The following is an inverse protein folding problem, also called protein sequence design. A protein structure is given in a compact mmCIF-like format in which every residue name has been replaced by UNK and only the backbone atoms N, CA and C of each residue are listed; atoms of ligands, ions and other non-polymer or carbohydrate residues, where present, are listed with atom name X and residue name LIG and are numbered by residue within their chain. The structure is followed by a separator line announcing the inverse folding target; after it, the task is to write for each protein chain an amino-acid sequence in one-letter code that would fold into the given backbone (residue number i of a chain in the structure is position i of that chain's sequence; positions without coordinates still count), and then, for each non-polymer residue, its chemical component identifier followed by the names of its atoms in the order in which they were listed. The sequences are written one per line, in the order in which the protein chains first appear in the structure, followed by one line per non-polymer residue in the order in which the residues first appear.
data_IF_008890657757
#
_entry.id   IF_008890657757
#
_cell.length_a   1.000
_cell.length_b   1.000
_cell.length_c   1.000
_cell.angle_alpha   90.00
_cell.angle_beta   90.00
_cell.angle_gamma   90.00
#
_symmetry.space_group_name_H-M   'P 1'
#
loop_
_entity.id
_entity.type
_entity.pdbx_description
1 polymer ?
#
# COMPACT_ATOMS: atom_id res chain seq x y z
N UNK A 1 25.25 15.65 13.00
CA UNK A 1 24.23 15.23 14.11
C UNK A 1 23.52 16.39 14.89
N UNK A 2 24.01 17.34 15.23
CA UNK A 2 23.33 18.70 15.87
C UNK A 2 22.08 19.23 15.22
N UNK A 3 23.13 19.67 13.81
CA UNK A 3 21.89 20.94 12.93
C UNK A 3 21.05 19.94 12.39
N UNK A 4 21.09 18.66 11.87
CA UNK A 4 20.36 17.51 11.08
C UNK A 4 18.89 17.48 12.07
N UNK A 5 19.23 17.42 13.41
CA UNK A 5 18.04 16.83 14.31
C UNK A 5 17.09 18.49 14.55
N UNK A 6 17.82 19.73 14.50
CA UNK A 6 17.40 20.81 14.72
C UNK A 6 16.13 21.39 13.36
N UNK A 7 16.78 21.01 12.31
CA UNK A 7 16.55 21.26 11.10
C UNK A 7 15.20 19.92 10.80
N UNK A 8 15.13 18.66 11.61
CA UNK A 8 14.25 17.72 11.29
C UNK A 8 13.14 18.32 12.04
N UNK A 9 13.28 18.69 13.57
CA UNK A 9 12.55 19.28 14.25
C UNK A 9 11.94 21.03 13.90
N UNK A 10 12.39 21.83 13.22
CA UNK A 10 11.99 22.81 12.25
C UNK A 10 10.71 22.43 10.92
N UNK A 11 11.53 21.92 10.06
CA UNK A 11 10.33 21.04 9.35
C UNK A 11 9.54 20.23 9.77
N UNK A 12 9.02 19.42 11.14
CA UNK A 12 8.54 18.91 11.69
C UNK A 12 7.14 20.08 12.12
N UNK A 13 7.68 20.74 12.77
CA UNK A 13 6.54 21.76 13.15
C UNK A 13 6.10 22.95 11.98
N UNK A 14 6.67 23.34 11.31
CA UNK A 14 6.25 23.45 10.09
C UNK A 14 4.81 23.05 9.04
N UNK A 15 5.37 21.56 8.91
CA UNK A 15 4.33 20.71 8.15
C UNK A 15 3.63 20.60 9.45
N UNK A 16 3.25 20.82 10.34
CA UNK A 16 2.36 20.66 11.52
C UNK A 16 1.47 21.48 11.20
N UNK A 17 2.13 22.66 10.52
CA UNK A 17 1.10 24.51 10.65
C UNK A 17 -0.06 24.29 9.91
N UNK A 18 0.57 23.26 8.26
CA UNK A 18 -0.43 22.43 7.79
C UNK A 18 -1.53 21.90 7.92
N UNK A 19 -1.98 21.63 9.30
CA UNK A 19 -2.73 20.52 9.52
C UNK A 19 -4.55 21.10 8.86
N UNK A 20 -4.92 21.87 8.54
CA UNK A 20 -5.96 22.54 7.35
C UNK A 20 -5.74 21.73 6.29
N UNK A 21 -4.65 21.71 6.01
CA UNK A 21 -4.53 20.50 4.30
C UNK A 21 -4.05 19.37 4.85
N UNK A 22 -4.19 19.07 5.86
CA UNK A 22 -3.54 17.54 6.50
C UNK A 22 -4.73 16.85 6.78
N UNK A 23 -6.00 17.45 7.46
CA UNK A 23 -7.17 16.68 8.04
C UNK A 23 -8.12 16.41 7.01
N UNK A 24 -8.51 17.43 6.13
CA UNK A 24 -9.41 17.18 4.98
C UNK A 24 -8.58 16.26 4.21
N UNK A 25 -7.25 16.34 3.92
CA UNK A 25 -6.42 15.40 2.82
C UNK A 25 -6.85 13.90 3.31
N UNK A 26 -6.74 13.76 4.59
CA UNK A 26 -6.67 12.56 5.74
C UNK A 26 -8.28 11.76 5.15
N UNK A 27 -9.59 12.80 5.31
CA UNK A 27 -10.56 12.35 5.30
C UNK A 27 -10.90 11.98 3.90
N UNK A 28 -10.66 12.91 2.64
CA UNK A 28 -10.24 12.50 1.33
C UNK A 28 -9.83 10.95 0.34
N UNK A 29 -8.86 10.41 1.63
CA UNK A 29 -8.05 9.55 1.32
C UNK A 29 -8.59 8.05 1.95
N UNK A 30 -9.16 8.45 3.38
CA UNK A 30 -9.92 7.50 3.78
C UNK A 30 -11.09 7.00 2.78
N UNK A 31 -11.84 7.94 2.15
CA UNK A 31 -12.87 7.99 1.46
C UNK A 31 -12.24 7.41 -0.07
N UNK A 32 -11.22 7.46 -0.69
CA UNK A 32 -11.04 7.09 -2.19
C UNK A 32 -10.21 5.81 -1.60
N UNK A 33 -9.72 5.65 -0.39
CA UNK A 33 -9.14 4.09 -0.18
C UNK A 33 -10.47 3.29 -0.45
N UNK A 34 -11.46 3.65 0.58
CA UNK A 34 -12.76 2.89 1.02
C UNK A 34 -13.57 2.69 -1.05
N UNK A 35 -13.36 3.22 -1.73
CA UNK A 35 -13.88 2.92 -2.98
C UNK A 35 -12.85 1.74 -3.81
N UNK A 36 -13.87 0.62 -4.09
CA UNK A 36 -12.32 -0.68 -4.86
C UNK A 36 -12.09 0.20 -5.62
N UNK A 37 -11.10 0.18 -6.12
CA UNK A 37 -10.59 0.02 -7.40
C UNK A 37 -10.33 1.40 -7.43
N UNK A 38 -10.24 2.35 -6.43
CA UNK A 38 -10.02 3.58 -6.23
C UNK A 38 -8.22 4.06 -5.79
N UNK A 39 -7.31 4.44 -5.93
CA UNK A 39 -5.94 4.40 -5.74
C UNK A 39 -5.62 5.55 -5.65
N UNK A 40 -4.88 5.91 -4.62
CA UNK A 40 -4.18 7.23 -4.33
C UNK A 40 -3.30 7.62 -5.59
N UNK A 41 -2.83 6.78 -6.41
CA UNK A 41 -1.94 7.18 -7.38
C UNK A 41 -3.49 8.01 -8.69
N UNK A 42 -4.38 7.73 -9.03
CA UNK A 42 -5.34 7.90 -9.70
C UNK A 42 -6.14 8.90 -9.23
N UNK A 43 -6.28 9.51 -7.48
CA UNK A 43 -6.53 10.69 -6.83
C UNK A 43 -5.82 11.24 -6.76
N UNK A 44 -3.88 11.76 -7.12
CA UNK A 44 -3.40 12.83 -7.38
C UNK A 44 -3.24 12.89 -8.84
N UNK A 45 -3.43 12.21 -9.71
CA UNK A 45 -3.61 12.69 -11.12
C UNK A 45 -4.55 13.29 -11.16
N UNK A 46 -6.21 13.02 -10.75
CA UNK A 46 -7.24 13.66 -11.04
C UNK A 46 -6.82 15.07 -10.18
N UNK A 47 -6.59 15.38 -9.54
CA UNK A 47 -6.33 16.57 -8.75
C UNK A 47 -4.93 17.30 -9.16
N UNK A 48 -4.19 16.56 -9.59
CA UNK A 48 -3.07 17.28 -10.51
C UNK A 48 -2.97 18.84 -10.75
N UNK A 49 -4.12 19.45 -11.38
CA UNK A 49 -4.17 20.81 -11.61
C UNK A 49 -4.43 21.29 -10.29
N UNK A 50 -4.64 21.18 -8.62
CA UNK A 50 -4.89 21.87 -7.76
C UNK A 50 -3.55 21.44 -7.65
N UNK A 51 -3.02 20.29 -7.51
CA UNK A 51 -1.36 20.16 -6.89
C UNK A 51 -0.56 20.69 -7.34
N UNK A 52 -0.91 20.85 -8.77
CA UNK A 52 0.13 21.89 -9.06
C UNK A 52 0.01 23.67 -9.21
N UNK A 53 -1.00 24.18 -8.72
CA UNK A 53 -1.63 25.12 -8.16
C UNK A 53 -1.19 25.67 -6.71
N UNK A 54 -0.75 24.68 -6.08
CA UNK A 54 -0.04 24.77 -4.48
C UNK A 54 1.34 24.90 -4.72
N UNK A 55 1.98 25.72 -3.60
CA UNK A 55 3.06 25.67 -2.91
C UNK A 55 3.61 24.08 -3.06
N UNK A 56 5.10 24.33 -3.21
CA UNK A 56 5.63 22.93 -3.58
C UNK A 56 5.67 22.30 -2.34
N UNK A 57 5.81 22.76 -0.66
CA UNK A 57 5.24 22.08 0.29
C UNK A 57 4.25 21.65 0.60
N UNK A 58 3.27 22.18 0.20
CA UNK A 58 1.98 21.83 0.76
C UNK A 58 1.30 21.41 -0.60
N UNK A 59 1.93 20.84 -1.65
CA UNK A 59 1.89 19.40 -2.51
C UNK A 59 2.17 18.73 -1.91
N UNK A 60 3.35 18.38 -1.08
CA UNK A 60 3.90 17.59 -0.85
C UNK A 60 3.01 16.58 0.47
N UNK A 61 2.47 17.73 1.10
CA UNK A 61 2.34 17.49 2.62
C UNK A 61 0.39 16.86 1.95
N UNK A 62 0.18 17.00 0.89
CA UNK A 62 -1.41 17.03 0.71
C UNK A 62 -1.12 15.20 -0.06
N UNK A 63 -0.01 15.47 -0.92
CA UNK A 63 0.32 14.13 -1.47
C UNK A 63 0.63 12.86 -0.85
N UNK A 64 1.28 13.18 0.19
CA UNK A 64 1.80 12.30 1.36
C UNK A 64 0.29 11.85 2.23
N UNK A 65 -0.15 12.90 2.60
CA UNK A 65 -1.35 12.64 3.54
C UNK A 65 -2.33 11.55 2.71
N UNK A 66 -2.56 11.88 1.72
CA UNK A 66 -3.66 11.42 0.93
C UNK A 66 -2.94 10.05 0.50
N UNK A 67 -1.87 9.59 0.27
CA UNK A 67 -1.09 8.45 -0.01
C UNK A 67 -1.29 7.44 1.19
N UNK A 68 -0.83 7.94 2.36
CA UNK A 68 -1.09 6.95 3.87
C UNK A 68 -2.64 6.82 4.04
N UNK A 69 -3.05 8.12 3.93
CA UNK A 69 -4.52 8.05 4.64
C UNK A 69 -5.46 6.70 3.62
N UNK A 70 -5.16 7.20 2.03
CA UNK A 70 -6.16 5.83 1.20
C UNK A 70 -5.27 4.54 1.49
N UNK A 71 -4.31 4.36 1.87
CA UNK A 71 -3.83 3.04 1.95
C UNK A 71 -4.61 2.42 3.25
N UNK A 72 -4.48 3.23 4.54
CA UNK A 72 -5.40 2.77 5.45
C UNK A 72 -6.92 3.01 5.39
N UNK A 73 -7.44 3.49 4.82
CA UNK A 73 -8.85 3.47 4.13
C UNK A 73 -9.48 2.17 3.38
N UNK A 74 -8.30 1.06 2.48
CA UNK A 74 -8.51 0.13 1.73
C UNK A 74 -8.70 -1.07 2.53
N UNK A 75 -8.44 -0.97 3.71
CA UNK A 75 -8.95 -1.59 5.04
C UNK A 75 -10.61 -1.76 5.11
N UNK A 76 -10.84 -0.56 5.01
CA UNK A 76 -12.26 -0.81 5.70
C UNK A 76 -13.13 -1.91 4.65
N UNK A 77 -13.52 -1.84 3.14
CA UNK A 77 -13.88 -2.50 2.59
C UNK A 77 -13.80 -4.09 2.82
N UNK A 78 -12.30 -4.29 2.59
CA UNK A 78 -11.53 -5.11 2.62
C UNK A 78 -12.10 -6.51 3.57
N UNK A 79 -12.45 -5.58 4.84
CA UNK A 79 -12.64 -6.05 5.99
C UNK A 79 -14.40 -6.37 6.29
N UNK A 80 -15.03 -5.23 5.60
CA UNK A 80 -16.36 -5.30 6.03
C UNK A 80 -17.15 -6.43 5.21
N UNK A 81 -16.51 -6.54 3.53
CA UNK A 81 -17.04 -6.95 2.15
C UNK A 81 -16.60 -7.55 1.76
N UNK A 82 -14.92 -8.40 1.96
CA UNK A 82 -14.35 -9.01 1.21
C UNK A 82 -13.67 -8.38 -0.04
N UNK A 83 -13.92 -7.13 -0.04
CA UNK A 83 -13.34 -6.62 -1.46
C UNK A 83 -12.53 -5.28 -1.12
N UNK A 84 -11.29 -5.99 -1.64
CA UNK A 84 -10.11 -4.61 -1.19
C UNK A 84 -10.18 -3.09 -2.24
N UNK A 85 -10.25 -2.22 -1.30
CA UNK A 85 -10.08 -1.17 -1.89
C UNK A 85 -8.94 -0.68 -2.74
N UNK A 86 -7.82 -0.74 -2.38
CA UNK A 86 -6.57 -1.57 -3.40
C UNK A 86 -5.32 -2.43 -3.25
N UNK A 87 -4.86 -2.51 -4.40
CA UNK A 87 -4.09 -4.07 -4.25
C UNK A 87 -3.47 -4.42 -3.38
N UNK A 88 -2.93 -3.19 -2.36
CA UNK A 88 -2.12 -3.99 -1.22
C UNK A 88 -3.14 -4.56 -0.03
N UNK A 89 -4.12 -3.97 0.26
CA UNK A 89 -4.91 -4.71 1.00
C UNK A 89 -6.03 -5.94 0.48
N UNK A 90 -5.33 -6.56 -0.71
CA UNK A 90 -5.39 -7.96 -1.21
C UNK A 90 -5.25 -8.88 0.04
N UNK A 91 -4.58 -8.77 0.65
CA UNK A 91 -4.45 -9.69 1.88
C UNK A 91 -4.49 -9.77 2.91
N UNK A 92 -5.04 -8.69 3.03
CA UNK A 92 -6.11 -7.85 4.46
C UNK A 92 -7.45 -8.73 4.58
N UNK A 93 -8.38 -9.06 3.31
CA UNK A 93 -9.20 -9.67 3.77
C UNK A 93 -9.41 -11.46 4.32
N UNK A 94 -8.39 -11.81 3.88
CA UNK A 94 -8.01 -13.37 4.08
C UNK A 94 -7.90 -14.16 5.71
N UNK A 95 -7.98 -12.83 6.53
CA UNK A 95 -8.53 -12.75 7.94
C UNK A 95 -9.43 -12.03 8.34
N UNK A 96 -9.18 -11.00 8.15
CA UNK A 96 -10.10 -9.37 7.90
C UNK A 96 -11.68 -9.48 7.78
N UNK A 97 -12.29 -10.61 6.84
CA UNK A 97 -13.19 -11.06 6.68
C UNK A 97 -13.99 -12.00 7.84
N UNK A 98 -13.55 -12.63 7.92
CA UNK A 98 -13.79 -13.99 8.46
C UNK A 98 -14.05 -13.26 10.04
N UNK A 99 -13.19 -12.34 10.36
CA UNK A 99 -13.50 -11.35 11.62
C UNK A 99 -14.53 -11.44 11.53
N UNK A 100 -15.57 -10.19 10.41
CA UNK A 100 -16.00 -9.71 10.39
C UNK A 100 -17.18 -10.53 10.27
N UNK A 101 -17.59 -11.92 9.69
CA UNK A 101 -18.20 -12.90 9.52
C UNK A 101 -19.03 -13.39 10.84
N UNK A 102 -17.76 -13.42 11.90
CA UNK A 102 -17.62 -13.71 13.20
C UNK A 102 -18.48 -12.62 14.15
N UNK A 103 -18.96 -11.61 13.70
CA UNK A 103 -19.34 -10.04 14.64
C UNK A 103 -18.47 -9.52 15.49
N UNK A 104 -16.99 -9.77 14.57
CA UNK A 104 -15.94 -9.14 15.20
C UNK A 104 -15.19 -7.67 13.96
N UNK A 105 -16.07 -7.36 13.36
CA UNK A 105 -15.07 -6.36 12.33
C UNK A 105 -15.37 -5.47 12.64
N UNK A 106 -15.63 -4.52 13.75
CA UNK A 106 -15.60 -3.34 14.81
C UNK A 106 -14.19 -3.40 15.38
N UNK A 107 -13.45 -4.29 16.08
CA UNK A 107 -12.74 -4.71 16.51
C UNK A 107 -11.23 -5.20 15.30
N UNK A 108 -11.48 -5.77 14.49
CA UNK A 108 -10.87 -5.71 12.91
C UNK A 108 -10.25 -4.82 12.09
N UNK A 109 -11.05 -3.77 12.01
CA UNK A 109 -10.89 -2.00 11.69
C UNK A 109 -9.75 -1.97 12.57
N UNK A 110 -10.46 -1.45 13.99
CA UNK A 110 -9.27 -0.91 14.99
C UNK A 110 -7.95 -2.10 15.37
N UNK A 111 -7.69 -2.71 14.73
CA UNK A 111 -6.72 -3.28 14.79
C UNK A 111 -6.01 -2.99 13.50
N UNK A 112 -6.13 -2.86 12.31
CA UNK A 112 -6.01 -2.54 11.24
C UNK A 112 -5.61 -0.87 11.07
N UNK A 113 -6.47 -0.28 11.58
CA UNK A 113 -6.60 1.37 11.53
C UNK A 113 -4.69 1.63 12.72
N UNK A 114 -4.70 0.71 13.90
CA UNK A 114 -3.99 0.60 14.94
C UNK A 114 -2.11 0.27 13.90
N UNK A 115 -2.35 -0.87 13.55
CA UNK A 115 -1.22 -1.65 12.65
C UNK A 115 -1.02 -0.72 11.62
N UNK A 116 -1.59 0.04 10.85
CA UNK A 116 -1.28 0.57 9.70
C UNK A 116 -0.81 2.12 10.08
N UNK A 117 -1.35 2.76 11.11
CA UNK A 117 -0.72 3.72 11.44
C UNK A 117 0.65 3.63 11.87
N UNK A 118 1.14 2.70 13.23
CA UNK A 118 2.13 2.56 13.74
C UNK A 118 3.07 2.06 12.78
N UNK A 119 2.15 1.11 11.81
CA UNK A 119 3.62 0.34 10.78
C UNK A 119 4.31 1.93 10.04
N UNK A 120 3.36 2.64 9.47
CA UNK A 120 3.59 3.65 8.97
C UNK A 120 4.60 4.63 9.12
N UNK A 121 4.29 5.02 10.84
CA UNK A 121 5.05 5.75 11.08
C UNK A 121 6.58 5.34 12.03
N UNK A 122 6.57 4.50 11.93
CA UNK A 122 7.61 3.55 12.31
C UNK A 122 9.14 3.52 10.93
N UNK A 123 8.13 2.89 9.75
CA UNK A 123 8.84 2.94 8.66
C UNK A 123 9.25 4.48 7.99
N UNK A 124 8.55 5.45 8.45
CA UNK A 124 8.85 7.17 8.15
C UNK A 124 9.96 7.46 9.55
N UNK A 125 9.70 7.12 10.89
CA UNK A 125 10.81 7.48 11.32
C UNK A 125 12.39 6.73 10.78
N UNK A 126 12.13 5.29 10.17
CA UNK A 126 13.60 4.43 10.15
C UNK A 126 14.28 5.00 8.62
N UNK A 127 13.38 5.17 7.82
CA UNK A 127 13.48 5.93 6.41
C UNK A 127 14.41 7.32 6.44
N UNK A 128 13.12 8.40 7.58
CA UNK A 128 14.24 9.43 8.06
C UNK A 128 15.15 9.47 8.79
N UNK A 129 15.67 8.63 9.38
CA UNK A 129 17.03 8.55 9.98
C UNK A 129 17.42 7.79 9.01
N UNK A 130 17.25 7.18 8.03
CA UNK A 130 18.84 6.38 7.17
C UNK A 130 18.81 7.70 5.40
N UNK A 131 17.92 8.47 5.53
CA UNK A 131 17.75 9.08 4.32
C UNK A 131 19.56 10.05 4.44
N UNK A 132 20.17 10.25 5.25
CA UNK A 132 21.31 10.82 5.29
C UNK A 132 22.79 9.76 4.82
N UNK A 133 22.24 9.02 5.25
CA UNK A 133 23.07 7.89 4.79
C UNK A 133 23.07 7.56 3.45
N UNK A 134 21.65 7.01 2.88
CA UNK A 134 20.97 7.07 1.74
C UNK A 134 21.73 8.02 0.46
N UNK A 135 21.37 9.32 0.78
CA UNK A 135 21.82 10.34 0.07
C UNK A 135 23.31 10.02 -0.58
N UNK A 136 23.79 9.97 0.66
CA UNK A 136 25.84 9.73 0.18
C UNK A 136 25.90 8.59 -0.57
N UNK A 137 25.04 7.66 -0.51
CA UNK A 137 25.16 6.46 -1.73
C UNK A 137 24.57 7.18 -2.77
N UNK A 138 23.28 7.91 -3.12
CA UNK A 138 23.00 8.63 -4.23
C UNK A 138 24.12 9.29 -5.07
N UNK A 139 25.53 10.03 -5.04
CA UNK A 139 26.05 10.34 -5.07
C UNK A 139 27.13 9.36 -6.31
N UNK A 140 27.19 8.45 -5.72
CA UNK A 140 28.23 7.14 -6.27
C UNK A 140 27.47 6.61 -7.20
N UNK A 141 26.04 7.22 -7.33
CA UNK A 141 24.99 6.09 -8.63
C UNK A 141 24.73 6.22 -9.68
N UNK A 142 25.14 5.90 -10.92
CA UNK A 142 25.81 6.04 -12.19
C UNK A 142 24.92 5.42 -12.87
N UNK A 143 24.41 5.33 -14.53
CA UNK A 143 23.33 4.73 -15.04
C UNK A 143 24.19 2.87 -14.64
N UNK A 144 25.31 2.66 -14.81
CA UNK A 144 25.67 1.19 -14.85
C UNK A 144 25.01 0.36 -13.42
N UNK A 145 25.25 1.30 -12.04
CA UNK A 145 25.04 0.83 -10.85
C UNK A 145 22.91 0.91 -10.88
N UNK A 146 22.86 2.19 -11.23
CA UNK A 146 21.30 2.15 -11.67
C UNK A 146 20.57 0.79 -12.51
N UNK A 147 21.19 0.38 -13.65
CA UNK A 147 20.33 -0.73 -14.09
C UNK A 147 20.72 -1.87 -13.02
N UNK A 148 21.96 -2.47 -12.70
CA UNK A 148 21.86 -3.34 -11.49
C UNK A 148 20.85 -3.44 -10.65
N UNK A 149 20.67 -1.92 -9.67
CA UNK A 149 19.34 -1.99 -8.88
C UNK A 149 18.25 -2.50 -9.57
N UNK A 150 18.09 -1.65 -10.46
CA UNK A 150 17.09 -2.08 -11.08
C UNK A 150 16.37 -4.01 -11.46
N UNK A 151 17.48 -4.69 -11.94
CA UNK A 151 17.37 -5.99 -12.20
C UNK A 151 17.42 -6.49 -11.18
N UNK A 152 18.01 -6.24 -10.23
CA UNK A 152 17.94 -6.80 -8.86
C UNK A 152 16.61 -6.22 -8.21
N UNK A 153 15.94 -5.43 -8.22
CA UNK A 153 14.59 -5.49 -7.91
C UNK A 153 13.92 -6.31 -8.60
N UNK A 154 13.54 -6.30 -9.94
CA UNK A 154 12.85 -7.64 -11.45
C UNK A 154 13.31 -9.02 -10.41
N UNK A 155 14.38 -9.10 -9.78
CA UNK A 155 14.85 -10.64 -9.70
C UNK A 155 13.63 -10.78 -8.25
N UNK A 156 14.00 -9.98 -7.02
CA UNK A 156 13.60 -10.11 -5.94
C UNK A 156 12.03 -10.05 -6.28
N UNK A 157 11.11 -9.17 -6.58
CA UNK A 157 10.11 -9.68 -6.81
C UNK A 157 9.69 -11.05 -7.73
N UNK A 158 10.34 -11.60 -8.28
CA UNK A 158 10.07 -12.43 -9.46
C UNK A 158 10.40 -14.06 -8.17
N UNK A 159 11.42 -14.04 -6.86
CA UNK A 159 11.50 -14.57 -5.89
C UNK A 159 10.46 -14.42 -4.80
N UNK A 160 10.27 -13.25 -4.40
CA UNK A 160 9.54 -12.99 -3.55
C UNK A 160 7.74 -13.39 -3.43
N UNK A 161 7.10 -13.31 -4.71
CA UNK A 161 5.64 -13.58 -5.03
C UNK A 161 5.38 -14.79 -5.40
N UNK A 162 6.31 -15.85 -4.72
CA UNK A 162 5.52 -17.32 -4.71
C UNK A 162 6.41 -18.08 -3.80
N UNK A 163 5.47 -19.56 -3.11
CA UNK A 163 6.13 -20.22 -1.89
C UNK A 163 6.55 -21.59 -2.82
N UNK A 164 5.98 -21.41 -4.40
CA UNK A 164 6.53 -22.74 -5.34
C UNK A 164 7.18 -21.63 -6.33
N UNK A 165 8.35 -21.58 -6.67
CA UNK A 165 9.48 -20.43 -7.14
C UNK A 165 8.85 -21.16 -9.30
N UNK A 166 8.30 -22.10 -9.51
CA UNK A 166 7.45 -22.33 -10.75
C UNK A 166 6.32 -22.08 -10.52
N UNK A 167 5.57 -22.17 -9.92
CA UNK A 167 4.02 -21.59 -9.78
C UNK A 167 4.34 -20.11 -9.96
N UNK A 168 5.22 -19.25 -9.18
CA UNK A 168 5.90 -17.91 -9.09
C UNK A 168 6.23 -17.42 -10.55
N UNK A 169 7.03 -17.95 -11.34
CA UNK A 169 7.29 -17.95 -12.48
C UNK A 169 6.75 -17.96 -13.63
N UNK A 170 5.51 -19.00 -13.34
CA UNK A 170 4.61 -19.36 -14.50
C UNK A 170 3.66 -18.23 -14.26
N UNK A 171 3.02 -17.59 -13.16
CA UNK A 171 2.34 -16.60 -12.71
C UNK A 171 2.32 -15.05 -13.38
N UNK A 172 3.84 -14.78 -12.99
CA UNK A 172 4.81 -13.82 -13.82
C UNK A 172 5.10 -13.90 -14.85
N UNK A 173 5.42 -15.10 -15.59
CA UNK A 173 5.25 -15.10 -17.19
C UNK A 173 3.87 -14.75 -17.86
N UNK A 174 2.83 -14.90 -16.95
CA UNK A 174 1.89 -14.66 -17.13
C UNK A 174 1.37 -13.49 -17.06
N UNK A 175 1.66 -13.36 -16.49
CA UNK A 175 1.74 -10.77 -15.80
C UNK A 175 2.33 -10.56 -17.19
N UNK A 176 3.62 -11.06 -17.15
CA UNK A 176 4.59 -9.93 -17.96
C UNK A 176 3.63 -10.10 -19.64
N UNK A 177 3.27 -11.31 -20.13
CA UNK A 177 2.10 -11.48 -21.14
C UNK A 177 1.04 -10.39 -21.26
N UNK A 178 0.15 -10.35 -20.38
CA UNK A 178 -0.48 -9.70 -19.98
C UNK A 178 -0.34 -7.95 -19.92
N UNK A 179 0.78 -7.71 -19.11
CA UNK A 179 1.06 -6.01 -19.23
C UNK A 179 2.27 -6.23 -20.60
N UNK A 180 2.68 -6.79 -21.17
CA UNK A 180 2.46 -6.47 -22.59
C UNK A 180 1.80 -5.94 -23.89
N UNK A 181 0.36 -6.02 -23.02
CA UNK A 181 -0.85 -5.54 -24.15
C UNK A 181 -0.50 -4.57 -23.80
N UNK A 182 -0.79 -3.71 -24.88
CA UNK A 182 -0.49 -2.35 -25.12
C UNK A 182 -0.16 -1.64 -26.50
N UNK A 183 -0.32 -0.26 -26.47
CA UNK A 183 0.88 0.30 -27.17
C UNK A 183 1.77 0.57 -26.77
N UNK A 184 3.10 0.57 -27.60
CA UNK A 184 4.75 0.65 -27.05
C UNK A 184 5.00 1.51 -27.09
N UNK A 185 5.59 2.56 -25.73
CA UNK A 185 5.69 3.29 -25.74
C UNK A 185 6.49 4.47 -26.74
N UNK A 186 7.54 3.90 -27.24
CA UNK A 186 8.45 4.62 -28.16
C UNK A 186 8.13 4.50 -29.70
N UNK A 187 7.85 3.18 -30.07
CA UNK A 187 7.42 3.01 -31.65
C UNK A 187 5.52 3.18 -31.79
N UNK A 188 4.75 3.56 -30.39
CA UNK A 188 3.55 3.82 -30.69
C UNK A 188 2.76 2.17 -31.43
N UNK A 189 3.32 1.05 -31.33
CA UNK A 189 2.89 -0.22 -32.16
C UNK A 189 2.15 -1.08 -31.20
N UNK A 190 0.64 -1.39 -31.80
CA UNK A 190 0.14 -2.32 -30.92
C UNK A 190 0.96 -3.48 -30.48
N UNK A 191 0.71 -4.26 -29.47
CA UNK A 191 0.88 -5.54 -28.95
C UNK A 191 0.19 -6.06 -27.94
N UNK A 192 -0.10 -7.35 -28.39
CA UNK A 192 -1.32 -8.37 -28.02
C UNK A 192 -2.56 -7.29 -27.54
N UNK A 193 -2.74 -6.62 -28.76
CA UNK A 193 -3.92 -5.55 -28.99
C UNK A 193 -5.36 -6.07 -29.16
N UNK A 194 -5.27 -7.41 -30.22
CA UNK A 194 -6.25 -8.13 -31.03
C UNK A 194 -6.95 -7.72 -31.67
N UNK A 195 -6.96 -5.95 -32.37
CA UNK A 195 -7.60 -5.39 -32.93
C UNK A 195 -8.68 -4.50 -32.08
N UNK A 196 -8.81 -5.02 -30.52
CA UNK A 196 -9.46 -4.23 -29.76
C UNK A 196 -8.80 -2.87 -29.36
N UNK A 197 -9.62 -1.73 -29.68
CA UNK A 197 -9.20 -0.27 -29.10
C UNK A 197 -9.03 -0.25 -28.07
N UNK A 198 -9.78 -0.92 -27.23
CA UNK A 198 -9.69 -0.70 -25.57
C UNK A 198 -8.23 -1.38 -25.07
N UNK A 199 -7.71 -2.29 -25.73
CA UNK A 199 -6.75 -2.73 -25.39
C UNK A 199 -5.46 -1.91 -25.48
N UNK A 200 -5.37 -0.89 -26.41
CA UNK A 200 -4.27 -0.43 -26.98
C UNK A 200 -4.08 1.14 -25.39
N UNK A 201 -4.15 0.73 -24.11
CA UNK A 201 -4.16 1.90 -22.90
C UNK A 201 -3.48 0.29 -22.20
N UNK A 202 -3.69 -0.97 -23.10
CA UNK A 202 -3.29 -1.99 -22.03
C UNK A 202 -4.33 -2.89 -21.06
N UNK A 203 -3.63 -3.76 -20.03
CA UNK A 203 -4.48 -4.29 -19.19
C UNK A 203 -4.84 -3.17 -17.84
N UNK A 204 -5.41 -2.33 -16.99
CA UNK A 204 -5.58 -1.73 -16.07
C UNK A 204 -5.33 -2.66 -15.45
N UNK A 205 -4.67 -2.70 -14.40
CA UNK A 205 -4.31 -3.70 -13.56
C UNK A 205 -5.51 -3.20 -12.08
N UNK A 206 -6.33 -2.15 -11.99
CA UNK A 206 -7.26 -1.90 -11.03
C UNK A 206 -8.28 -2.39 -11.77
N UNK A 207 -9.23 -2.24 -12.79
CA UNK A 207 -10.52 -2.84 -13.08
C UNK A 207 -10.15 -3.97 -13.28
N UNK A 208 -8.66 -4.77 -13.83
CA UNK A 208 -8.15 -6.31 -13.15
C UNK A 208 -9.02 -6.64 -12.02
N UNK A 209 -8.32 -6.24 -11.32
CA UNK A 209 -8.58 -6.38 -9.38
C UNK A 209 -9.81 -6.56 -9.33
N UNK A 210 -10.37 -5.60 -9.61
CA UNK A 210 -11.87 -5.37 -9.44
C UNK A 210 -12.97 -6.04 -9.99
N UNK A 211 -12.49 -6.60 -11.15
CA UNK A 211 -13.38 -7.72 -11.81
C UNK A 211 -13.05 -9.26 -11.08
N UNK A 212 -11.47 -8.81 -10.83
CA UNK A 212 -11.35 -10.30 -10.08
C UNK A 212 -12.03 -10.47 -8.93
N UNK A 213 -12.23 -9.66 -7.94
CA UNK A 213 -12.14 -9.71 -6.45
C UNK A 213 -13.43 -9.38 -6.25
N UNK A 214 -13.75 -7.92 -7.00
CA UNK A 214 -15.36 -7.16 -6.67
C UNK A 214 -16.16 -8.12 -7.43
N UNK A 215 -16.13 -8.27 -8.49
CA UNK A 215 -17.40 -8.60 -9.26
C UNK A 215 -17.51 -10.06 -8.60
N UNK A 216 -16.63 -11.33 -8.45
CA UNK A 216 -17.22 -12.44 -7.90
C UNK A 216 -17.52 -12.29 -6.64
N UNK A 217 -17.04 -11.32 -5.61
CA UNK A 217 -18.14 -11.29 -4.51
C UNK A 217 -19.19 -11.33 -4.88
N UNK A 218 -19.35 -10.10 -5.30
CA UNK A 218 -20.41 -9.81 -5.98
C UNK A 218 -22.05 -10.96 -6.14
N UNK A 219 -21.04 -11.77 -7.21
CA UNK A 219 -21.66 -13.10 -7.25
C UNK A 219 -22.39 -13.82 -6.35
N UNK A 220 -21.28 -13.71 -5.61
CA UNK A 220 -21.16 -15.01 -4.16
C UNK A 220 -22.58 -13.89 -3.11
N UNK A 221 -22.26 -12.92 -2.97
CA UNK A 221 -23.39 -12.07 -2.06
C UNK A 221 -24.64 -12.11 -2.79
N UNK A 222 -24.83 -12.14 -4.23
CA UNK A 222 -26.14 -12.36 -4.58
C UNK A 222 -26.70 -13.89 -4.29
N UNK A 223 -25.78 -14.35 -4.59
CA UNK A 223 -26.10 -16.42 -4.04
C UNK A 223 -26.27 -16.21 -2.44
N UNK A 224 -26.18 -15.44 -1.66
CA UNK A 224 -26.20 -15.78 -0.07
C UNK A 224 -26.90 -15.16 -0.03
N UNK A 225 -27.94 -15.59 0.55
CA UNK A 225 -29.45 -14.66 1.42
C UNK A 225 -29.16 -14.55 2.62
N UNK A 226 -27.93 -14.58 3.61
CA UNK A 226 -27.35 -13.57 4.71
C UNK A 226 -25.94 -13.68 4.93
N UNK A 227 -25.50 -12.77 4.68
CA UNK A 227 -23.96 -12.85 5.07
C UNK A 227 -23.21 -13.12 6.22
N UNK A 228 -24.02 -12.58 7.08
CA UNK A 228 -23.94 -12.62 8.32
C UNK A 228 -24.99 -13.81 9.50
N UNK A 229 -24.25 -14.53 9.99
CA UNK A 229 -24.92 -15.29 11.24
C UNK A 229 -26.33 -14.36 11.79
N UNK A 230 -27.22 -15.20 12.35
CA UNK A 230 -28.28 -13.54 13.07
C UNK A 230 -27.52 -13.41 14.83
N UNK A 231 -26.77 -14.23 14.95
CA UNK A 231 -25.87 -13.83 16.40
C UNK A 231 -25.23 -12.55 16.00
N UNK A 232 -23.92 -12.68 14.86
CA UNK A 232 -22.86 -11.60 14.83
C UNK A 232 -23.54 -10.18 14.26
N UNK A 233 -25.04 -10.81 13.07
CA UNK A 233 -26.20 -9.32 13.09
C UNK A 233 -26.49 -8.69 14.41
N UNK A 234 -26.38 -9.59 15.29
CA UNK A 234 -26.95 -8.74 17.09
C UNK A 234 -26.15 -8.32 17.58
N UNK A 235 -24.51 -8.64 17.95
CA UNK A 235 -23.88 -8.18 18.06
C UNK A 235 -23.16 -6.30 17.27
N UNK A 236 -23.53 -6.75 15.82
CA UNK A 236 -22.87 -5.70 15.22
C UNK A 236 -24.13 -4.66 15.19
N UNK A 237 -25.16 -4.71 15.56
CA UNK A 237 -26.04 -3.97 15.46
C UNK A 237 -26.31 -2.89 17.07
N UNK A 238 -24.93 -3.33 17.97
CA UNK A 238 -25.21 -2.73 19.53
C UNK A 238 -23.09 -1.72 19.63
N UNK A 239 -23.33 -0.90 18.44
CA UNK A 239 -21.80 -0.58 18.38
C UNK A 239 -21.37 -0.02 19.74
N UNK A 240 -20.46 -0.62 20.44
CA UNK A 240 -20.22 -0.33 21.90
C UNK A 240 -18.59 0.11 21.50
N UNK A 241 -18.18 1.22 22.03
CA UNK A 241 -16.59 1.69 21.84
C UNK A 241 -15.39 0.56 22.37
N UNK A 242 -16.28 -0.05 23.48
CA UNK A 242 -15.14 -1.64 24.26
C UNK A 242 -14.79 -2.03 22.90
N UNK A 243 -15.46 -2.74 21.89
CA UNK A 243 -14.75 -3.68 20.87
C UNK A 243 -13.88 -2.80 19.88
N UNK A 244 -13.95 -1.80 20.02
CA UNK A 244 -12.68 -0.21 19.64
C UNK A 244 -11.38 -0.16 20.00
N UNK A 245 -11.50 -0.09 21.55
CA UNK A 245 -10.57 -0.43 22.48
C UNK A 245 -9.83 -1.45 22.39
N UNK A 246 -10.54 -2.58 22.88
CA UNK A 246 -10.20 -4.24 22.67
C UNK A 246 -9.12 -4.58 21.15
N UNK A 247 -9.48 -4.17 20.41
CA UNK A 247 -9.25 -4.13 18.81
C UNK A 247 -7.57 -3.04 18.84
N UNK A 248 -7.97 -1.95 19.66
CA UNK A 248 -6.80 -1.03 19.72
C UNK A 248 -5.67 -2.12 20.55
N UNK A 249 -5.92 -2.31 21.82
CA UNK A 249 -5.60 -3.30 22.60
C UNK A 249 -4.55 -4.31 22.51
N UNK A 250 -5.23 -5.54 21.53
CA UNK A 250 -4.64 -6.30 21.10
C UNK A 250 -3.62 -6.21 19.86
N UNK A 251 -3.94 -5.14 19.17
CA UNK A 251 -2.75 -4.57 17.92
C UNK A 251 -1.58 -4.13 18.99
N UNK A 252 -1.93 -3.46 20.19
CA UNK A 252 -0.84 -2.45 20.41
C UNK A 252 -0.12 -3.12 21.82
N UNK A 253 -0.58 -4.72 22.36
CA UNK A 253 -0.35 -5.63 22.30
C UNK A 253 1.08 -6.41 21.55
N UNK A 254 0.83 -6.24 20.38
CA UNK A 254 1.12 -7.16 19.12
C UNK A 254 2.59 -5.91 18.82
N UNK A 255 2.68 -5.05 19.45
CA UNK A 255 3.64 -4.11 18.82
C UNK A 255 4.67 -4.65 18.08
N UNK A 256 5.45 -5.61 18.68
CA UNK A 256 6.51 -6.44 18.40
C UNK A 256 6.19 -7.16 16.62
N UNK A 257 5.29 -7.16 16.65
CA UNK A 257 4.68 -7.66 15.25
C UNK A 257 4.03 -6.92 14.03
N UNK A 258 4.13 -6.25 14.70
CA UNK A 258 3.73 -4.59 13.48
C UNK A 258 5.14 -4.06 13.46
N UNK A 259 5.97 -3.88 14.49
CA UNK A 259 7.53 -3.55 14.04
C UNK A 259 8.02 -4.16 13.01
N UNK A 260 8.32 -5.53 12.99
CA UNK A 260 9.01 -6.71 12.10
C UNK A 260 8.41 -6.67 11.05
N UNK A 261 7.09 -6.74 10.73
CA UNK A 261 6.38 -6.99 9.64
C UNK A 261 5.74 -5.18 8.90
N UNK A 262 6.12 -4.39 9.72
CA UNK A 262 6.13 -3.16 8.51
C UNK A 262 8.04 -2.88 8.62
N UNK A 263 8.73 -3.38 9.03
CA UNK A 263 10.43 -3.41 8.55
C UNK A 263 10.15 -4.48 7.18
N UNK A 264 9.52 -5.43 7.07
CA UNK A 264 9.39 -6.16 5.61
C UNK A 264 9.05 -5.13 4.63
N UNK A 265 7.39 -4.40 4.93
CA UNK A 265 7.46 -3.47 4.02
C UNK A 265 8.10 -2.62 3.78
N UNK A 266 9.09 -1.91 4.66
CA UNK A 266 9.97 -0.72 4.23
C UNK A 266 10.98 -1.42 3.41
N UNK A 267 11.46 -2.33 3.39
CA UNK A 267 12.25 -3.23 2.59
C UNK A 267 12.06 -3.24 1.53
N UNK A 268 10.75 -3.79 1.23
CA UNK A 268 10.26 -4.11 0.12
C UNK A 268 9.44 -2.73 -0.73
N UNK A 269 9.44 -1.23 -0.10
CA UNK A 269 8.92 -0.80 -0.70
C UNK A 269 9.80 0.35 -0.89
N UNK A 270 11.63 -0.12 -0.91
CA UNK A 270 12.67 0.59 -1.42
C UNK A 270 12.87 -0.31 -2.62
N UNK A 271 12.40 -1.28 -2.97
CA UNK A 271 12.46 -1.96 -4.37
C UNK A 271 11.60 -1.76 -5.37
N UNK A 272 12.24 -1.31 -6.22
CA UNK A 272 11.51 -0.31 -7.56
C UNK A 272 10.68 -1.31 -7.68
N UNK A 273 9.66 -1.06 -8.26
CA UNK A 273 8.71 -1.35 -8.90
C UNK A 273 7.79 -2.40 -8.10
N UNK A 274 8.17 -3.22 -6.68
CA UNK A 274 7.75 -3.90 -5.95
C UNK A 274 6.63 -3.57 -5.30
N UNK A 275 6.13 -2.57 -4.71
CA UNK A 275 4.96 -2.27 -4.68
C UNK A 275 4.45 -2.68 -3.11
N UNK A 276 2.78 -2.18 -2.74
CA UNK A 276 2.71 -2.46 -1.97
C UNK A 276 1.92 -4.16 -1.64
N UNK A 277 0.99 -4.36 -2.70
CA UNK A 277 0.60 -5.75 -2.90
C UNK A 277 1.37 -6.66 -2.55
N UNK A 278 2.90 -6.90 -3.23
CA UNK A 278 3.54 -7.53 -2.47
C UNK A 278 4.01 -7.52 -1.23
N UNK A 279 4.42 -6.77 -0.70
CA UNK A 279 4.89 -6.51 0.59
C UNK A 279 3.80 -6.94 1.38
N UNK A 280 2.76 -6.72 1.17
CA UNK A 280 1.28 -7.53 2.03
C UNK A 280 1.71 -9.05 2.12
N UNK A 281 1.44 -9.49 0.87
CA UNK A 281 1.52 -10.97 0.85
C UNK A 281 2.23 -11.64 1.83
N UNK A 282 3.85 -10.95 1.21
CA UNK A 282 5.14 -11.33 1.66
C UNK A 282 4.58 -11.37 3.05
N UNK A 283 4.37 -10.62 3.77
CA UNK A 283 4.41 -10.08 5.28
C UNK A 283 3.58 -11.15 6.07
N UNK A 284 2.26 -11.60 5.91
CA UNK A 284 1.26 -12.03 5.76
C UNK A 284 1.99 -14.13 5.59
N UNK A 285 2.78 -13.89 4.39
CA UNK A 285 3.51 -15.79 4.28
C UNK A 285 4.22 -15.70 5.22
N UNK A 286 5.33 -14.28 5.74
CA UNK A 286 6.35 -14.89 6.98
C UNK A 286 5.78 -14.68 8.52
N UNK A 287 4.30 -14.07 8.51
CA UNK A 287 3.65 -14.25 9.16
C UNK A 287 3.49 -15.51 10.30
N UNK A 288 2.89 -16.32 9.03
CA UNK A 288 1.92 -17.18 9.14
C UNK A 288 3.54 -18.38 9.30
N UNK A 289 4.50 -18.60 8.76
CA UNK A 289 5.28 -18.92 8.70
C UNK A 289 6.32 -19.43 10.27
N UNK A 290 6.45 -17.49 10.78
CA UNK A 290 7.17 -17.50 12.18
C UNK A 290 5.99 -17.85 13.45
N UNK A 291 4.58 -18.45 13.05
CA UNK A 291 3.65 -18.32 13.69
C UNK A 291 4.00 -19.69 14.47
N UNK A 292 3.58 -19.64 15.92
CA UNK A 292 3.39 -21.00 16.46
C UNK A 292 2.28 -21.70 16.04
N UNK A 293 0.77 -21.21 15.94
CA UNK A 293 -0.23 -21.03 15.03
C UNK A 293 -0.81 -20.99 13.80
N UNK A 294 0.16 -21.49 12.98
CA UNK A 294 -0.09 -21.26 11.68
C UNK A 294 -1.48 -21.82 10.85
N UNK A 295 -2.26 -22.53 11.57
CA UNK A 295 -3.20 -23.53 11.33
C UNK A 295 -4.36 -22.41 11.84
N UNK A 296 -4.06 -21.52 12.48
CA UNK A 296 -5.49 -19.97 12.58
C UNK A 296 -5.60 -18.97 11.46
N UNK A 297 -4.30 -18.64 10.53
CA UNK A 297 -4.47 -18.06 9.40
C UNK A 297 -5.59 -18.17 8.64
N UNK A 298 -6.24 -17.47 8.13
CA UNK A 298 -7.41 -17.34 7.10
C UNK A 298 -9.06 -17.34 8.21
N UNK A 299 -8.61 -17.55 9.16
CA UNK A 299 -9.92 -18.09 10.22
C UNK A 299 -10.24 -16.89 10.59
N UNK A 300 -9.40 -15.64 11.09
CA UNK A 300 -9.82 -14.80 11.69
C UNK A 300 -8.48 -14.02 12.39
N UNK A 301 -7.51 -14.31 12.38
CA UNK A 301 -6.27 -14.28 13.59
C UNK A 301 -6.10 -12.96 13.45
N UNK A 302 -5.53 -12.58 14.42
CA UNK A 302 -5.08 -11.14 14.88
C UNK A 302 -3.83 -10.46 13.96
N UNK A 303 -3.08 -12.14 13.91
CA UNK A 303 -1.25 -11.68 13.62
C UNK A 303 -2.41 -11.64 12.00
N UNK A 304 -2.72 -11.84 11.32
CA UNK A 304 -2.76 -12.95 9.57
C UNK A 304 -3.35 -11.35 9.29
N UNK A 305 -4.28 -10.45 10.25
CA UNK A 305 -4.92 -9.04 9.95
C UNK A 305 -3.65 -8.12 10.05
N UNK A 306 -3.41 -7.65 11.01
CA UNK A 306 -2.01 -7.20 11.79
C UNK A 306 -0.54 -7.00 10.33
N UNK A 307 -0.17 -7.91 10.41
CA UNK A 307 1.23 -8.49 9.31
C UNK A 307 1.12 -7.71 7.69
N UNK A 308 -0.24 -8.21 7.06
CA UNK A 308 -0.15 -7.57 6.16
C UNK A 308 -0.61 -5.86 6.00
N UNK A 309 -1.00 -5.39 7.32
CA UNK A 309 -1.43 -3.64 7.19
C UNK A 309 -0.54 -3.18 7.37
N UNK A 310 0.33 -3.63 8.49
CA UNK A 310 1.53 -2.87 8.72
C UNK A 310 2.67 -3.04 7.54
N UNK A 311 2.54 -3.92 7.14
CA UNK A 311 3.45 -3.87 5.74
C UNK A 311 2.79 -2.55 4.60
N UNK A 312 1.45 -2.94 4.55
CA UNK A 312 0.84 -2.23 3.68
C UNK A 312 1.18 -0.42 3.17
N UNK A 313 1.22 -0.30 5.05
CA UNK A 313 1.21 1.04 5.30
C UNK A 313 3.32 0.98 5.56
N UNK A 314 3.42 0.63 5.84
CA UNK A 314 5.32 0.58 5.79
C UNK A 314 6.02 1.12 4.44
N UNK A 315 5.63 0.55 3.28
CA UNK A 315 5.77 0.49 2.19
C UNK A 315 5.58 2.06 1.69
N UNK A 316 4.94 2.96 2.28
CA UNK A 316 4.21 4.39 2.03
C UNK A 316 5.97 4.91 2.04
N UNK A 317 6.40 5.14 3.40
CA UNK A 317 7.91 5.52 3.25
C UNK A 317 9.12 4.91 3.06
N UNK A 318 8.59 3.69 2.53
CA UNK A 318 9.61 2.75 1.86
C UNK A 318 10.06 3.08 -0.21
N UNK A 319 8.82 3.27 -0.59
CA UNK A 319 8.61 3.82 -2.07
C UNK A 319 9.05 5.09 -2.16
N UNK A 320 9.09 5.88 -1.35
CA UNK A 320 9.39 7.13 -1.00
C UNK A 320 11.36 7.62 -0.97
N UNK A 321 11.79 6.66 -0.39
CA UNK A 321 12.94 6.92 -0.41
C UNK A 321 13.99 6.49 -1.49
N UNK A 322 13.89 5.52 -2.53
CA UNK A 322 14.68 5.48 -4.10
C UNK A 322 14.11 6.66 -4.53
N UNK A 323 12.82 7.29 -4.49
CA UNK A 323 12.24 8.10 -5.42
C UNK A 323 13.05 9.86 -4.85
N UNK A 324 12.87 9.69 -3.44
CA UNK A 324 14.35 10.95 -3.15
C UNK A 324 15.67 11.06 -3.74
N UNK A 325 16.08 9.62 -3.68
CA UNK A 325 17.52 10.06 -3.07
C UNK A 325 17.61 9.13 -4.87
N UNK A 326 17.31 8.48 -5.87
CA UNK A 326 17.57 8.09 -6.89
C UNK A 326 17.45 8.62 -8.05
N UNK A 327 15.65 9.28 -7.91
CA UNK A 327 14.87 9.47 -8.70
C UNK A 327 13.98 8.39 -9.43
N UNK A 328 14.17 7.02 -8.76
CA UNK A 328 13.66 5.88 -8.91
C UNK A 328 12.14 5.80 -8.28
N UNK A 329 10.89 5.54 -8.96
CA UNK A 329 9.88 5.21 -8.03
C UNK A 329 9.38 3.99 -7.51
N UNK A 330 9.68 3.70 -6.59
CA UNK A 330 9.50 2.49 -5.58
C UNK A 330 8.21 1.38 -5.82
N UNK A 331 7.10 2.81 -6.12
CA UNK A 331 5.79 2.48 -7.48
C UNK A 331 4.59 3.47 -8.13
N UNK A 332 3.57 2.85 -8.23
CA UNK A 332 2.72 3.44 -9.17
C UNK A 332 2.48 4.99 -8.63
N UNK A 333 2.09 4.89 -7.39
CA UNK A 333 1.66 6.50 -6.56
C UNK A 333 2.82 7.65 -6.44
N UNK A 334 4.15 6.59 -6.18
CA UNK A 334 5.42 7.30 -6.14
C UNK A 334 5.81 8.29 -7.70
N UNK A 335 5.74 7.48 -8.79
CA UNK A 335 5.59 7.98 -9.73
C UNK A 335 4.94 9.11 -10.35
N UNK A 336 3.97 8.99 -9.86
CA UNK A 336 2.87 10.19 -10.06
C UNK A 336 3.23 11.65 -9.14
N UNK A 337 3.62 11.13 -8.22
CA UNK A 337 4.45 12.16 -6.94
C UNK A 337 6.05 13.05 -7.64
N UNK A 338 6.36 11.73 -8.33
CA UNK A 338 7.81 12.44 -9.03
C UNK A 338 7.49 13.66 -10.18
N UNK A 339 5.98 13.21 -11.09
CA UNK A 339 6.02 14.26 -12.09
C UNK A 339 5.39 14.98 -11.38
N UNK A 340 4.42 14.92 -10.45
CA UNK A 340 4.40 16.79 -9.73
C UNK A 340 5.50 17.40 -8.93
N UNK A 341 6.27 16.44 -8.61
CA UNK A 341 7.64 17.36 -7.95
C UNK A 341 8.75 18.16 -8.80
N UNK A 342 8.64 16.89 -10.14
CA UNK A 342 9.59 17.60 -11.34
C UNK A 342 8.80 18.65 -11.81
N UNK A 343 7.66 19.05 -11.80
CA UNK A 343 6.84 20.38 -12.53
C UNK A 343 6.98 21.59 -11.42
N UNK A 344 7.28 21.03 -10.22
CA UNK A 344 7.00 22.21 -9.30
C UNK A 344 9.37 22.46 -8.88
N UNK A 345 9.93 21.76 -9.99
CA UNK A 345 11.15 22.32 -10.00
C UNK A 345 12.37 21.35 -8.84
N UNK A 346 11.77 20.20 -8.59
CA UNK A 346 12.80 19.75 -7.47
C UNK A 346 13.33 18.91 -8.84
N UNK A 347 14.94 18.37 -8.14
CA UNK A 347 15.44 17.86 -8.58
C UNK A 347 15.83 16.92 -7.97
N UNK A 348 15.95 15.21 -8.48
CA UNK A 348 15.86 14.29 -8.11
C UNK A 348 17.08 13.27 -9.19
N UNK A 349 17.61 12.59 -8.07
CA UNK A 349 18.96 11.62 -8.61
C UNK A 349 19.75 12.74 -8.71
N UNK A 350 21.26 11.71 -9.19
CA UNK A 350 22.49 12.38 -9.57
C UNK A 350 22.27 13.00 -11.17
#
# INVERSE_FOLDING_TARGET
MGDTALILGEVFLDTLSYWWVIIPTIFLGLIVGGVPGFSAANTIIILMPLTLSMDLEMGLVFMVSLYCSARMGAGIPAILVNIPGTAGAAATPLDGYPMTQQGRGQQALAMTFVASSLGGLLTTIIALAAMPILARVGFYMHSVEMIVVMLFGISLIASIAAEDMLKGLIAGFLGLILGCIGTDVIYATPRGTFGLLELYDGVPLIPALVGLFAVSEAFVIIEKKMIITKAAQATMAKPSWAATFEGAHIALQRWWHIVWTSIIGLVIGVIPGAGASIASFVAYQQSRSFSKTPELYGTGHPEGLIAPESANNGVTSGTLVPLLVLGIPGGATAAIMLVVMQYHGVSFGP
#
